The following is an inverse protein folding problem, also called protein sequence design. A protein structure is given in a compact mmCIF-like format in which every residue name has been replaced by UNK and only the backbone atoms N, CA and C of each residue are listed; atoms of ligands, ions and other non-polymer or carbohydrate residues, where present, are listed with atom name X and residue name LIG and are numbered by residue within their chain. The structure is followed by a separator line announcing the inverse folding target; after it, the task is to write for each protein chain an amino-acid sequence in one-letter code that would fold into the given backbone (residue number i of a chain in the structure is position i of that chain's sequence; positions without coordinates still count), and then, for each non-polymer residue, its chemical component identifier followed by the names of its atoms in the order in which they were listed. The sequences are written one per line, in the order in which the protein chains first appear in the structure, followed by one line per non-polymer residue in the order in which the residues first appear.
data_IF_250004116173
#
_entry.id   IF_250004116173
#
_cell.length_a   1.000
_cell.length_b   1.000
_cell.length_c   1.000
_cell.angle_alpha   90.00
_cell.angle_beta   90.00
_cell.angle_gamma   90.00
#
_symmetry.space_group_name_H-M   'P 1'
#
loop_
_entity.id
_entity.type
_entity.pdbx_description
1 polymer ?
#
# COMPACT_ATOMS: atom_id res chain seq x y z
N UNK A 1 -4.73 -0.31 26.23
CA UNK A 1 -3.09 -0.61 26.36
C UNK A 1 -2.49 -0.96 24.84
N UNK A 2 -3.10 -1.99 23.79
CA UNK A 2 -2.46 -2.01 22.60
C UNK A 2 -2.56 -0.45 21.53
N UNK A 3 -3.37 0.02 21.58
CA UNK A 3 -3.49 1.64 20.71
C UNK A 3 -2.18 2.55 20.97
N UNK A 4 -2.08 2.58 22.31
CA UNK A 4 -1.41 3.27 22.47
C UNK A 4 0.29 2.88 22.23
N UNK A 5 0.42 1.53 22.26
CA UNK A 5 1.74 0.98 21.68
C UNK A 5 2.05 1.03 20.01
N UNK A 6 1.00 0.47 19.22
CA UNK A 6 0.76 0.89 17.74
C UNK A 6 1.09 1.87 17.09
N UNK A 7 0.43 3.20 17.72
CA UNK A 7 0.69 4.49 18.00
C UNK A 7 2.35 5.17 18.32
N UNK A 8 2.51 4.82 19.17
CA UNK A 8 3.70 4.47 19.66
C UNK A 8 5.42 3.65 18.06
N UNK A 9 4.56 3.21 18.08
CA UNK A 9 5.35 2.26 17.11
C UNK A 9 5.40 2.94 15.55
N UNK A 10 4.06 3.62 15.02
CA UNK A 10 4.03 4.05 14.00
C UNK A 10 4.72 5.67 13.92
N UNK A 11 5.06 6.38 14.99
CA UNK A 11 5.45 7.54 15.36
C UNK A 11 7.23 7.34 15.06
N UNK A 12 7.53 6.05 16.01
CA UNK A 12 8.71 5.55 15.68
C UNK A 12 9.16 5.63 14.68
N UNK A 13 8.64 5.02 13.73
CA UNK A 13 8.81 4.24 12.23
C UNK A 13 8.81 5.56 11.28
N UNK A 14 7.98 6.53 11.76
CA UNK A 14 7.95 8.06 10.97
C UNK A 14 9.36 8.91 11.41
N UNK A 15 9.37 9.22 12.80
CA UNK A 15 10.64 9.72 13.23
C UNK A 15 12.05 9.05 12.50
N UNK A 16 11.80 7.55 12.30
CA UNK A 16 13.22 7.10 11.87
C UNK A 16 13.61 7.12 10.07
N UNK A 17 12.34 7.82 9.76
CA UNK A 17 12.29 8.03 8.36
C UNK A 17 12.73 8.89 7.90
N UNK A 18 12.45 9.97 8.57
CA UNK A 18 12.34 11.56 8.89
C UNK A 18 14.03 11.97 9.23
N UNK A 19 14.50 10.65 10.22
CA UNK A 19 16.25 11.21 10.43
C UNK A 19 16.65 10.50 9.19
N UNK A 20 16.17 9.45 8.65
CA UNK A 20 16.81 8.84 7.38
C UNK A 20 17.04 10.06 6.51
N UNK A 21 16.40 10.65 6.05
CA UNK A 21 15.72 11.99 5.09
C UNK A 21 17.05 12.81 4.94
N UNK A 22 17.13 13.23 6.75
CA UNK A 22 17.73 14.59 7.28
C UNK A 22 19.42 13.99 7.14
N UNK A 23 19.15 12.66 7.07
CA UNK A 23 21.00 11.68 6.36
C UNK A 23 20.92 12.14 4.90
N UNK A 24 19.96 11.83 4.57
CA UNK A 24 20.19 11.92 2.91
C UNK A 24 20.71 13.58 2.48
N UNK A 25 19.92 14.22 3.45
CA UNK A 25 20.32 15.85 2.71
C UNK A 25 21.45 16.23 2.87
N UNK A 26 22.08 15.34 4.07
CA UNK A 26 23.70 15.92 4.49
C UNK A 26 24.59 15.03 3.43
N UNK A 27 24.14 14.17 2.76
CA UNK A 27 25.17 12.73 2.22
C UNK A 27 24.84 12.82 1.14
N UNK A 28 23.90 13.51 0.11
CA UNK A 28 23.39 13.24 -0.81
C UNK A 28 22.55 14.54 -1.56
N UNK A 29 22.58 15.69 -0.76
CA UNK A 29 22.47 17.06 -0.64
C UNK A 29 20.47 17.25 -1.07
N UNK A 30 19.97 18.51 -1.05
CA UNK A 30 18.40 18.42 -1.19
C UNK A 30 17.85 17.81 -1.85
N UNK A 31 18.25 17.71 -3.02
CA UNK A 31 17.49 17.36 -4.22
C UNK A 31 16.64 15.72 -3.88
N UNK A 32 18.48 14.74 -3.90
CA UNK A 32 17.92 13.63 -3.50
C UNK A 32 17.08 13.23 -1.69
N UNK A 33 17.12 14.41 -1.14
CA UNK A 33 16.18 14.42 0.18
C UNK A 33 14.40 14.79 0.14
N UNK A 34 14.40 15.53 -0.86
CA UNK A 34 13.46 15.97 -1.34
C UNK A 34 12.42 14.52 -1.99
N UNK A 35 13.44 14.29 -3.40
CA UNK A 35 12.89 12.80 -3.34
C UNK A 35 12.77 11.67 -2.81
N UNK A 36 13.71 11.50 -2.01
CA UNK A 36 13.30 10.50 -0.74
C UNK A 36 11.94 10.82 -0.17
N UNK A 37 11.85 12.30 0.22
CA UNK A 37 10.26 12.14 1.14
C UNK A 37 9.13 11.92 0.38
N UNK A 38 9.28 12.76 -0.65
CA UNK A 38 7.80 12.46 -2.00
C UNK A 38 7.77 11.09 -2.01
N UNK A 39 9.15 9.90 -2.57
CA UNK A 39 8.63 9.17 -2.88
C UNK A 39 8.10 7.81 -1.42
N UNK A 40 8.77 8.54 -0.10
CA UNK A 40 8.37 8.22 0.84
C UNK A 40 6.88 8.49 1.16
N UNK A 41 6.52 9.93 1.13
CA UNK A 41 4.99 9.76 1.14
C UNK A 41 4.46 8.87 0.01
N UNK A 42 4.43 9.09 -0.77
CA UNK A 42 3.46 8.75 -2.15
C UNK A 42 3.44 6.91 -1.91
N UNK A 43 4.47 6.31 -1.13
CA UNK A 43 4.22 4.86 -0.95
C UNK A 43 3.72 4.68 0.15
N UNK A 44 3.69 5.36 1.12
CA UNK A 44 2.91 5.61 2.81
C UNK A 44 1.38 5.97 2.06
N UNK A 45 1.38 6.51 1.03
CA UNK A 45 -0.09 7.11 0.99
C UNK A 45 -0.41 5.68 -0.21
N UNK A 46 -0.05 5.16 -0.93
CA UNK A 46 -0.70 3.79 -1.72
C UNK A 46 -0.57 2.36 -0.91
N UNK A 47 0.20 2.51 0.18
CA UNK A 47 0.46 1.29 1.45
C UNK A 47 -1.02 1.31 2.06
N UNK A 48 -1.48 2.75 2.34
CA UNK A 48 -3.03 2.74 3.18
C UNK A 48 -3.76 1.99 2.10
N UNK A 49 -3.67 2.38 0.89
CA UNK A 49 -4.84 1.15 0.00
C UNK A 49 -4.76 -0.29 0.24
N UNK A 50 -3.58 -0.76 0.19
CA UNK A 50 -3.41 -1.81 0.24
C UNK A 50 -3.75 -2.18 1.79
N UNK A 51 -3.48 -1.41 2.76
CA UNK A 51 -4.25 -2.09 3.94
C UNK A 51 -5.33 -1.81 4.02
N UNK A 52 -6.56 -1.34 3.43
CA UNK A 52 -8.12 -1.58 3.33
C UNK A 52 -7.90 -3.13 1.98
N UNK A 53 -7.36 -3.36 1.45
CA UNK A 53 -7.54 -4.87 1.14
C UNK A 53 -6.60 -6.03 1.93
N UNK A 54 -5.83 -5.54 3.03
CA UNK A 54 -5.55 -6.72 3.87
C UNK A 54 -6.53 -6.90 4.96
N UNK A 55 -7.35 -5.92 5.16
CA UNK A 55 -8.69 -6.00 6.25
C UNK A 55 -9.65 -6.44 5.62
N UNK A 56 -10.23 -6.54 4.24
CA UNK A 56 -11.24 -7.34 3.45
C UNK A 56 -10.70 -8.55 3.37
N UNK A 57 -9.03 -9.05 2.93
CA UNK A 57 -9.06 -10.13 3.27
C UNK A 57 -8.86 -11.01 4.44
N UNK A 58 -8.66 -10.81 5.80
CA UNK A 58 -8.44 -10.84 6.96
C UNK A 58 -10.01 -10.96 7.42
N UNK A 59 -10.54 -10.27 7.19
CA UNK A 59 -12.29 -10.56 7.09
C UNK A 59 -13.32 -11.78 6.69
N UNK A 60 -12.46 -12.04 5.07
CA UNK A 60 -13.24 -12.62 4.46
C UNK A 60 -13.42 -14.14 4.66
N UNK A 61 -11.50 -14.19 5.11
CA UNK A 61 -11.59 -15.68 5.48
C UNK A 61 -11.34 -15.50 7.42
N UNK A 62 -12.06 -14.66 7.92
CA UNK A 62 -11.84 -15.02 9.64
C UNK A 62 -10.98 -15.17 10.05
N UNK A 63 -9.88 -14.21 9.88
CA UNK A 63 -8.76 -14.89 10.41
C UNK A 63 -8.75 -13.66 11.83
N UNK A 64 -8.32 -14.29 12.57
CA UNK A 64 -7.74 -14.09 14.04
C UNK A 64 -7.11 -12.91 14.36
N UNK A 65 -6.81 -12.02 15.25
CA UNK A 65 -6.06 -10.83 15.24
C UNK A 65 -4.83 -11.90 15.52
N UNK A 66 -4.60 -12.89 16.40
CA UNK A 66 -3.32 -13.17 16.87
C UNK A 66 -3.30 -14.40 15.33
N UNK A 67 -2.94 -14.02 14.63
CA UNK A 67 -2.32 -14.59 13.52
C UNK A 67 -2.20 -13.52 12.25
N UNK A 68 -3.05 -12.99 12.50
CA UNK A 68 -2.57 -11.73 11.57
C UNK A 68 -1.70 -10.97 11.82
N UNK A 69 -0.36 -10.96 13.17
CA UNK A 69 0.39 -10.61 13.08
C UNK A 69 1.50 -11.33 12.42
N UNK A 70 1.71 -12.35 12.50
CA UNK A 70 2.35 -13.42 11.99
C UNK A 70 2.10 -13.30 10.48
N UNK A 71 0.87 -13.18 9.57
CA UNK A 71 1.14 -12.95 8.26
C UNK A 71 1.61 -11.78 7.62
N UNK A 72 1.22 -10.43 8.43
CA UNK A 72 1.92 -9.16 8.59
C UNK A 72 3.24 -8.97 8.37
N UNK A 73 4.22 -10.01 9.57
CA UNK A 73 5.37 -10.38 9.50
C UNK A 73 6.13 -10.85 8.09
N UNK A 74 5.52 -11.73 7.66
CA UNK A 74 5.97 -12.20 6.15
C UNK A 74 5.59 -11.63 4.88
N UNK A 75 4.62 -11.14 5.37
CA UNK A 75 4.21 -10.58 4.31
C UNK A 75 4.90 -9.14 4.20
N UNK A 76 5.27 -8.44 4.85
CA UNK A 76 5.76 -7.22 5.06
C UNK A 76 7.72 -7.96 4.14
N UNK A 77 8.31 -9.12 4.68
CA UNK A 77 9.52 -9.33 3.98
C UNK A 77 9.55 -9.68 2.67
N UNK A 78 8.42 -10.42 2.08
CA UNK A 78 7.94 -10.90 0.90
C UNK A 78 7.44 -9.66 -0.22
N UNK A 79 7.45 -8.72 0.28
CA UNK A 79 6.68 -7.57 0.03
C UNK A 79 8.23 -6.53 -0.52
N UNK A 80 9.11 -7.06 0.44
CA UNK A 80 10.35 -5.99 0.58
C UNK A 80 11.44 -6.77 -0.64
N UNK A 81 11.15 -8.04 -0.74
CA UNK A 81 11.66 -8.83 -1.71
C UNK A 81 11.12 -8.81 -3.33
N UNK A 82 10.15 -8.63 -3.16
CA UNK A 82 9.08 -8.71 -4.52
C UNK A 82 9.62 -7.24 -4.94
N UNK A 83 9.52 -6.32 -4.35
CA UNK A 83 9.60 -4.60 -4.60
C UNK A 83 11.19 -4.34 -5.13
N UNK A 84 11.97 -4.90 -4.60
CA UNK A 84 13.31 -4.83 -4.86
C UNK A 84 13.83 -5.24 -6.33
N UNK A 85 12.86 -6.53 -6.14
CA UNK A 85 12.70 -7.16 -7.89
C UNK A 85 12.17 -5.87 -9.11
N UNK A 86 11.22 -6.09 -8.63
CA UNK A 86 10.26 -4.71 -9.57
C UNK A 86 10.70 -3.48 -9.76
N UNK A 87 11.74 -2.83 -8.54
CA UNK A 87 12.10 -1.81 -8.52
C UNK A 87 13.42 -1.87 -9.73
N UNK A 88 14.35 -2.78 -9.80
CA UNK A 88 15.64 -3.15 -10.30
C UNK A 88 14.85 -3.39 -12.04
N UNK A 89 14.27 -4.09 -12.22
CA UNK A 89 13.29 -4.34 -13.72
C UNK A 89 12.97 -3.40 -14.00
N UNK A 90 12.04 -2.75 -12.87
CA UNK A 90 11.09 -1.17 -13.62
C UNK A 90 12.52 -0.09 -13.49
N UNK A 91 13.53 -0.01 -13.45
CA UNK A 91 14.37 1.05 -13.66
C UNK A 91 15.35 0.65 -14.84
N UNK A 92 15.93 -0.90 -14.98
CA UNK A 92 15.91 -1.21 -15.88
C UNK A 92 15.24 -1.31 -17.84
N UNK A 93 14.24 -1.42 -17.46
CA UNK A 93 12.90 -1.10 -18.56
C UNK A 93 13.26 0.60 -18.57
N UNK A 94 12.83 1.58 -17.81
CA UNK A 94 13.06 2.89 -18.12
C UNK A 94 14.08 3.49 -18.73
N UNK A 95 15.58 2.93 -18.12
CA UNK A 95 16.55 3.16 -18.88
C UNK A 95 16.99 2.26 -20.40
N UNK A 96 16.27 1.38 -20.60
CA UNK A 96 15.99 1.38 -21.78
C UNK A 96 15.09 2.13 -23.00
N UNK A 97 14.15 2.41 -22.42
CA UNK A 97 13.33 2.73 -23.11
C UNK A 97 12.23 4.05 -22.07
N UNK A 98 12.56 5.30 -23.12
CA UNK A 98 12.20 6.47 -22.47
C UNK A 98 10.40 6.68 -22.59
N UNK A 99 9.66 6.02 -23.59
CA UNK A 99 8.48 6.18 -23.64
C UNK A 99 7.58 4.95 -22.74
N UNK A 100 8.44 4.09 -21.86
CA UNK A 100 8.29 3.30 -20.77
C UNK A 100 7.54 4.52 -19.85
N UNK A 101 7.83 5.81 -19.04
CA UNK A 101 7.06 6.43 -18.44
C UNK A 101 6.05 7.21 -18.81
N UNK A 102 5.48 7.22 -20.08
CA UNK A 102 4.23 7.15 -20.18
C UNK A 102 3.51 6.16 -20.71
N UNK A 103 3.73 5.16 -20.74
CA UNK A 103 2.87 4.31 -20.76
C UNK A 103 2.52 3.94 -18.93
N UNK A 104 3.42 4.01 -18.10
CA UNK A 104 3.67 4.08 -16.65
C UNK A 104 2.40 5.04 -16.27
N UNK A 105 2.78 6.54 -17.08
CA UNK A 105 1.34 7.61 -16.92
C UNK A 105 -0.54 7.06 -17.41
N UNK A 106 0.04 6.56 -18.58
CA UNK A 106 -1.49 6.24 -18.90
C UNK A 106 -1.97 4.85 -17.73
N UNK A 107 -1.25 4.08 -17.70
CA UNK A 107 -1.70 3.14 -16.25
C UNK A 107 -2.08 3.58 -15.44
N UNK A 108 -1.40 4.72 -15.01
CA UNK A 108 -1.88 5.13 -13.18
C UNK A 108 -3.24 6.23 -13.65
N UNK A 109 -3.52 7.14 -14.51
CA UNK A 109 -4.43 7.69 -15.04
C UNK A 109 -5.70 6.02 -15.29
N UNK A 110 -5.36 5.22 -15.33
CA UNK A 110 -6.71 4.07 -15.17
C UNK A 110 -6.74 3.19 -13.98
N UNK A 111 -5.85 2.91 -13.28
CA UNK A 111 -5.53 3.14 -11.95
C UNK A 111 -6.43 4.04 -11.19
N UNK A 112 -6.32 5.05 -11.39
CA UNK A 112 -6.59 6.25 -10.66
C UNK A 112 -8.61 6.42 -11.09
N UNK A 113 -8.66 6.36 -12.05
CA UNK A 113 -9.87 7.07 -12.18
C UNK A 113 -11.23 5.50 -12.00
N UNK A 114 -10.61 4.03 -12.25
CA UNK A 114 -11.21 3.39 -11.78
C UNK A 114 -11.54 3.02 -10.26
N UNK A 115 -10.29 3.60 -9.13
CA UNK A 115 -10.95 4.02 -7.97
C UNK A 115 -12.13 5.01 -7.75
N UNK A 116 -12.37 5.70 -8.26
CA UNK A 116 -13.59 6.73 -8.67
C UNK A 116 -14.82 5.93 -9.08
N UNK A 117 -14.54 5.27 -10.22
CA UNK A 117 -15.88 4.24 -10.81
C UNK A 117 -16.20 2.87 -10.33
N UNK A 118 -15.54 2.33 -9.09
CA UNK A 118 -15.83 1.21 -8.62
C UNK A 118 -17.03 1.66 -7.40
N UNK A 119 -18.21 1.21 -7.29
CA UNK A 119 -18.74 1.92 -6.43
C UNK A 119 -18.81 -0.03 -5.58
N UNK A 120 -18.83 -0.19 -4.49
CA UNK A 120 -18.66 -0.80 -3.42
C UNK A 120 -18.86 -2.24 -3.82
N UNK A 121 -18.10 -3.26 -4.59
CA UNK A 121 -18.33 -4.61 -5.06
C UNK A 121 -17.42 -5.63 -3.82
N UNK A 122 -18.73 -5.62 -3.34
CA UNK A 122 -17.64 -6.85 -2.39
C UNK A 122 -17.11 -7.95 -3.22
N UNK A 123 -15.46 -7.55 -3.06
CA UNK A 123 -14.69 -9.02 -3.16
C UNK A 123 -15.03 -9.94 -3.21
N UNK A 124 -14.99 -10.83 -3.41
CA UNK A 124 -15.14 -12.03 -3.36
C UNK A 124 -13.86 -13.43 -3.51
N UNK A 125 -13.25 -12.74 -2.39
CA UNK A 125 -11.25 -13.49 -1.96
C UNK A 125 -11.31 -15.16 -2.30
N UNK A 126 -12.87 -15.83 -2.14
CA UNK A 126 -13.00 -17.48 -2.52
C UNK A 126 -12.53 -18.01 -4.02
N UNK A 127 -12.49 -17.03 -5.01
CA UNK A 127 -12.65 -16.99 -6.01
C UNK A 127 -11.13 -17.08 -7.02
N UNK A 128 -9.86 -16.21 -6.19
CA UNK A 128 -9.38 -15.49 -6.70
C UNK A 128 -8.16 -16.38 -7.28
N UNK A 129 -7.46 -15.88 -8.17
CA UNK A 129 -6.19 -16.56 -9.30
C UNK A 129 -5.42 -17.40 -8.04
N UNK A 130 -4.51 -16.76 -7.24
CA UNK A 130 -3.85 -16.98 -6.05
C UNK A 130 -4.24 -18.22 -5.65
N UNK A 131 -6.10 -18.56 -5.16
CA UNK A 131 -6.22 -20.08 -4.74
C UNK A 131 -6.53 -20.73 -5.60
N UNK A 132 -6.88 -20.31 -6.73
CA UNK A 132 -7.11 -21.08 -7.88
C UNK A 132 -5.80 -22.23 -8.21
N UNK A 133 -4.99 -21.10 -8.29
CA UNK A 133 -3.07 -21.76 -8.66
C UNK A 133 -2.59 -22.51 -7.39
N UNK A 134 -3.26 -22.15 -6.74
CA UNK A 134 -2.54 -22.74 -5.17
C UNK A 134 -2.83 -24.13 -5.37
N UNK A 135 -4.80 -23.87 -5.31
CA UNK A 135 -5.40 -25.48 -4.90
C UNK A 135 -4.65 -26.22 -6.48
N UNK A 136 -4.00 -26.00 -7.07
CA UNK A 136 -3.31 -27.01 -8.51
C UNK A 136 -1.98 -27.51 -7.91
N UNK A 137 -1.59 -26.74 -7.18
CA UNK A 137 -0.29 -27.28 -6.79
C UNK A 137 -0.05 -28.14 -5.86
N UNK A 138 -1.10 -27.74 -4.83
CA UNK A 138 -1.28 -28.30 -3.68
C UNK A 138 -2.48 -28.77 -2.91
N UNK A 139 -3.28 -29.73 -2.26
CA UNK A 139 -4.39 -29.63 -1.34
C UNK A 139 -4.61 -28.91 -0.32
N UNK A 140 -5.24 -28.56 0.33
CA UNK A 140 -5.52 -27.28 0.88
C UNK A 140 -6.23 -27.62 1.98
N UNK A 141 -6.22 -27.55 3.31
CA UNK A 141 -7.28 -27.95 4.18
C UNK A 141 -8.69 -26.78 4.55
N UNK A 142 -9.45 -27.09 4.58
CA UNK A 142 -10.91 -26.05 5.19
C UNK A 142 -10.72 -25.95 6.26
N UNK A 143 -9.67 -26.04 7.04
CA UNK A 143 -9.70 -26.06 9.22
C UNK A 143 -8.53 -25.28 9.25
N UNK A 144 -8.88 -24.23 9.92
CA UNK A 144 -7.47 -23.48 10.52
C UNK A 144 -6.91 -24.39 11.55
N UNK A 145 -5.24 -24.45 11.29
CA UNK A 145 -4.37 -25.27 12.07
C UNK A 145 -3.60 -24.57 13.35
N UNK A 146 -4.02 -23.92 14.00
CA UNK A 146 -3.13 -22.37 14.81
C UNK A 146 -2.70 -22.17 14.29
N UNK A 147 -1.27 -21.83 14.55
CA UNK A 147 -0.49 -21.00 13.38
C UNK A 147 0.15 -21.38 12.88
N UNK A 148 -0.11 -22.47 12.22
CA UNK A 148 0.85 -23.91 11.11
C UNK A 148 0.49 -23.33 9.68
N UNK A 149 1.10 -22.68 9.10
CA UNK A 149 0.89 -22.54 7.43
C UNK A 149 0.71 -23.98 6.82
N UNK A 150 1.61 -25.17 7.64
CA UNK A 150 1.60 -26.25 6.85
C UNK A 150 1.22 -27.36 7.52
N UNK A 151 0.28 -28.10 7.24
CA UNK A 151 -0.03 -29.68 8.02
C UNK A 151 -0.03 -30.66 7.25
N UNK A 152 0.71 -31.49 7.72
CA UNK A 152 0.83 -32.69 7.10
C UNK A 152 -0.22 -34.07 7.73
N UNK A 153 -0.91 -34.74 6.56
CA UNK A 153 -2.07 -35.19 6.80
C UNK A 153 -2.14 -36.74 5.88
N UNK A 154 -2.03 -37.60 6.57
CA UNK A 154 -1.92 -38.69 5.40
C UNK A 154 -0.48 -39.01 4.64
N UNK A 155 0.95 -38.75 5.07
CA UNK A 155 2.18 -38.14 4.50
C UNK A 155 2.09 -36.92 3.53
N UNK A 156 0.65 -36.80 3.51
CA UNK A 156 0.41 -35.57 1.84
C UNK A 156 0.62 -34.24 2.82
N UNK A 157 1.28 -33.10 2.57
CA UNK A 157 1.56 -31.76 2.54
C UNK A 157 0.29 -30.87 2.47
N UNK A 158 -0.43 -30.43 3.43
CA UNK A 158 -1.72 -29.37 2.38
C UNK A 158 -1.10 -28.08 3.34
N UNK A 159 -1.52 -27.09 2.53
CA UNK A 159 -1.61 -25.90 2.71
C UNK A 159 -2.52 -25.44 3.44
N UNK A 160 -2.19 -24.91 4.56
CA UNK A 160 -3.51 -23.72 5.50
C UNK A 160 -3.99 -22.91 5.21
N UNK A 161 -5.36 -22.32 5.93
CA UNK A 161 -6.22 -20.96 5.38
C UNK A 161 -5.24 -19.93 5.43
N UNK A 162 -4.13 -20.02 6.38
CA UNK A 162 -3.43 -19.08 6.80
C UNK A 162 -2.10 -18.80 5.98
N UNK A 163 -2.06 -19.95 4.60
CA UNK A 163 -0.82 -19.45 4.05
C UNK A 163 -1.74 -19.05 2.59
N UNK A 164 -2.67 -19.54 2.72
CA UNK A 164 -3.29 -18.67 1.19
C UNK A 164 -3.64 -17.34 1.79
N UNK A 165 -4.05 -16.78 2.53
CA UNK A 165 -4.01 -15.52 2.84
C UNK A 165 -2.90 -14.87 2.54
N UNK A 166 -1.48 -15.43 3.41
CA UNK A 166 -0.54 -15.15 3.27
C UNK A 166 -0.16 -14.59 1.69
N UNK A 167 -0.60 -15.96 0.75
CA UNK A 167 0.03 -16.47 -0.78
C UNK A 167 -1.47 -14.72 -1.25
N UNK A 168 -1.92 -14.84 -1.20
CA UNK A 168 -3.22 -13.82 -1.81
C UNK A 168 -2.24 -12.42 -1.30
N UNK A 169 -2.37 -12.03 -0.20
CA UNK A 169 -1.46 -11.02 0.21
C UNK A 169 0.14 -10.61 -0.86
N UNK A 170 0.71 -11.53 -0.74
CA UNK A 170 2.24 -11.37 -1.53
C UNK A 170 1.52 -10.99 -3.21
N UNK A 171 0.53 -11.54 -3.82
CA UNK A 171 0.21 -11.54 -5.14
C UNK A 171 -0.57 -10.09 -5.46
N UNK A 172 -1.20 -9.49 -4.17
CA UNK A 172 -2.04 -8.26 -4.18
C UNK A 172 -0.95 -7.34 -3.76
N UNK A 173 0.71 -7.84 -3.62
CA UNK A 173 1.66 -6.55 -3.51
C UNK A 173 2.14 -6.34 -4.73
N UNK A 174 2.10 -7.26 -5.29
CA UNK A 174 2.61 -7.73 -7.17
C UNK A 174 1.89 -6.77 -7.99
N UNK A 175 0.46 -6.81 -7.12
CA UNK A 175 -0.44 -5.78 -8.61
C UNK A 175 -0.86 -4.62 -7.82
N UNK A 176 -0.05 -3.97 -6.39
CA UNK A 176 -0.14 -3.16 -6.33
C UNK A 176 1.19 -2.14 -6.63
N UNK A 177 2.55 -3.27 -7.24
CA UNK A 177 3.74 -2.81 -6.99
C UNK A 177 3.54 -1.84 -8.79
N UNK A 178 2.97 -2.53 -9.24
CA UNK A 178 1.95 -1.83 -10.36
C UNK A 178 1.58 -0.80 -10.34
N UNK A 179 1.00 0.10 -9.42
CA UNK A 179 0.70 1.24 -9.06
C UNK A 179 1.60 1.98 -9.00
N UNK A 180 2.29 1.24 -7.78
CA UNK A 180 3.45 2.66 -6.89
C UNK A 180 4.70 2.60 -7.12
N UNK A 181 5.17 1.62 -8.52
CA UNK A 181 6.71 1.79 -8.83
C UNK A 181 6.46 2.78 -9.34
N UNK A 182 5.45 2.53 -10.80
CA UNK A 182 5.48 4.31 -11.67
C UNK A 182 5.17 5.34 -10.96
N UNK A 183 4.49 5.56 -10.11
CA UNK A 183 4.17 6.29 -9.23
C UNK A 183 5.42 7.20 -8.52
N UNK A 184 6.64 5.97 -8.16
CA UNK A 184 7.97 6.32 -7.63
C UNK A 184 8.60 6.93 -8.87
N UNK A 185 8.57 6.39 -9.94
CA UNK A 185 9.44 7.15 -10.83
C UNK A 185 9.40 7.89 -11.77
N UNK A 186 7.75 8.60 -11.29
CA UNK A 186 7.49 9.99 -11.71
C UNK A 186 8.50 11.10 -10.73
N UNK A 187 8.97 10.38 -9.46
CA UNK A 187 9.70 11.28 -8.81
C UNK A 187 11.22 11.19 -8.98
N UNK A 188 11.83 10.12 -9.17
CA UNK A 188 12.97 9.92 -9.29
C UNK A 188 13.40 8.01 -9.66
N UNK A 189 14.34 7.74 -10.59
CA UNK A 189 14.94 6.65 -11.08
C UNK A 189 15.98 6.30 -10.37
N UNK A 190 16.46 7.24 -8.82
CA UNK A 190 17.47 6.31 -8.13
C UNK A 190 16.96 5.20 -7.80
N UNK A 191 17.92 4.26 -7.90
CA UNK A 191 17.37 2.55 -7.19
C UNK A 191 17.42 2.74 -5.73
N UNK A 192 18.71 3.76 -5.35
CA UNK A 192 18.84 3.74 -3.62
C UNK A 192 18.17 4.45 -3.22
N UNK A 193 17.29 5.62 -3.89
CA UNK A 193 16.18 6.92 -3.05
C UNK A 193 14.84 5.90 -3.03
N UNK A 194 14.88 5.17 -3.85
CA UNK A 194 13.37 4.63 -4.39
C UNK A 194 13.26 3.57 -3.79
N UNK A 195 14.16 2.46 -3.39
CA UNK A 195 14.17 1.33 -2.69
C UNK A 195 14.14 1.81 -1.25
N UNK A 196 15.11 2.74 -0.69
CA UNK A 196 14.90 3.16 1.01
C UNK A 196 13.63 3.59 1.38
N UNK A 197 13.25 4.52 0.42
CA UNK A 197 11.52 5.41 0.49
C UNK A 197 10.59 4.51 1.21
N UNK A 198 11.07 3.31 0.39
CA UNK A 198 9.95 2.25 -0.19
C UNK A 198 9.46 1.41 1.42
N UNK A 199 10.97 0.75 1.72
CA UNK A 199 11.20 -0.47 2.95
C UNK A 199 10.94 0.98 4.20
N UNK A 200 11.01 1.94 4.43
CA UNK A 200 11.00 2.71 5.40
C UNK A 200 8.83 3.14 5.12
N UNK A 201 8.83 2.85 4.57
CA UNK A 201 7.29 3.00 3.99
C UNK A 201 6.31 2.20 4.53
N UNK A 202 7.02 0.82 4.30
CA UNK A 202 6.53 -0.58 4.54
C UNK A 202 6.71 -1.01 6.62
N UNK A 203 7.79 -0.38 6.72
CA UNK A 203 8.34 -1.06 8.02
C UNK A 203 7.31 -0.35 8.94
N UNK A 204 6.57 0.57 8.92
CA UNK A 204 5.30 1.17 9.23
C UNK A 204 3.99 0.15 9.67
N UNK A 205 3.84 -0.16 8.83
CA UNK A 205 2.63 -1.19 7.87
C UNK A 205 2.01 -2.07 8.97
N UNK A 206 2.67 -2.53 9.95
CA UNK A 206 2.15 -3.35 11.27
C UNK A 206 0.80 -2.33 12.04
N UNK A 207 1.84 -1.38 12.19
CA UNK A 207 1.54 -0.38 13.59
C UNK A 207 0.50 0.38 12.54
N UNK A 208 0.22 0.76 11.69
CA UNK A 208 -0.61 1.74 10.52
C UNK A 208 -1.88 0.37 10.53
N UNK A 209 -1.66 -0.99 10.59
CA UNK A 209 -3.04 -2.10 9.72
C UNK A 209 -3.99 -1.80 11.39
N UNK A 210 -2.84 -2.29 12.75
CA UNK A 210 -3.40 -1.82 13.96
C UNK A 210 -4.72 -1.05 14.49
N UNK A 211 -3.99 0.24 13.51
CA UNK A 211 -4.69 1.43 13.68
C UNK A 211 -5.94 1.45 12.89
N UNK A 212 -5.67 1.30 11.68
CA UNK A 212 -6.81 1.53 10.65
C UNK A 212 -7.57 0.22 11.12
N UNK A 213 -7.75 -0.69 11.54
CA UNK A 213 -8.56 -1.76 12.13
C UNK A 213 -9.92 -1.21 12.82
N UNK A 214 -8.83 -0.43 13.73
CA UNK A 214 -9.98 0.06 15.00
C UNK A 214 -10.53 1.53 14.84
N UNK A 215 -10.23 1.68 13.08
CA UNK A 215 -10.77 2.97 12.87
C UNK A 215 -11.89 2.79 11.88
N UNK A 216 -11.57 1.39 11.36
CA UNK A 216 -11.84 0.92 9.51
C UNK A 216 -13.10 1.73 9.39
N UNK A 217 -14.38 3.05 10.44
CA UNK A 217 -15.16 3.60 9.82
C UNK A 217 -14.91 5.22 9.43
N UNK A 218 -13.55 5.77 10.01
CA UNK A 218 -13.09 6.76 9.68
C UNK A 218 -12.42 7.45 8.57
N UNK A 219 -11.87 6.19 7.45
CA UNK A 219 -10.87 6.29 6.68
C UNK A 219 -12.02 6.24 4.96
N UNK A 220 -13.32 5.96 4.75
CA UNK A 220 -14.26 5.71 3.81
C UNK A 220 -13.50 6.64 2.57
N UNK A 221 -12.85 8.35 2.72
CA UNK A 221 -12.89 8.67 1.56
C UNK A 221 -11.31 9.20 1.29
N UNK A 222 -10.27 7.89 1.97
CA UNK A 222 -9.15 7.83 2.09
C UNK A 222 -8.72 6.94 0.78
N UNK A 223 -8.85 6.42 -0.10
CA UNK A 223 -9.26 5.73 -1.23
C UNK A 223 -9.52 6.75 -2.26
N UNK A 224 -10.28 7.72 -2.68
CA UNK A 224 -10.20 8.84 -3.44
C UNK A 224 -9.32 9.95 -3.30
N UNK A 225 -8.75 10.09 -2.06
CA UNK A 225 -6.95 10.71 -2.16
C UNK A 225 -6.12 9.87 -2.85
N UNK A 226 -6.23 8.94 -2.79
CA UNK A 226 -5.37 7.86 -3.37
C UNK A 226 -5.33 7.69 -4.77
N UNK A 227 -7.00 7.53 -5.09
CA UNK A 227 -7.18 7.90 -7.15
C UNK A 227 -6.43 9.10 -7.52
N UNK A 228 -6.62 10.52 -6.43
CA UNK A 228 -6.26 11.61 -7.09
C UNK A 228 -4.97 11.84 -6.90
N UNK A 229 -3.72 10.96 -6.20
CA UNK A 229 -2.30 10.79 -6.49
C UNK A 229 -2.12 9.90 -7.51
N UNK A 230 -2.81 8.79 -7.67
CA UNK A 230 -2.43 8.62 -9.04
C UNK A 230 -3.03 8.83 -10.66
N UNK A 231 -4.20 10.06 -10.60
CA UNK A 231 -4.02 10.49 -11.52
C UNK A 231 -3.29 11.84 -11.88
N UNK A 232 -2.73 12.15 -10.68
CA UNK A 232 -1.75 13.53 -10.62
C UNK A 232 -0.22 13.04 -11.11
N UNK A 233 0.14 11.83 -10.69
CA UNK A 233 1.45 10.97 -11.10
C UNK A 233 1.38 10.68 -12.25
N UNK A 234 0.19 10.51 -12.97
CA UNK A 234 -0.11 10.09 -14.37
C UNK A 234 -0.28 11.06 -15.31
N UNK A 235 -1.00 11.88 -15.28
CA UNK A 235 -0.74 13.30 -16.10
C UNK A 235 0.88 14.03 -15.91
N UNK A 236 1.30 13.64 -14.87
CA UNK A 236 2.60 14.41 -14.71
C UNK A 236 3.61 13.30 -15.81
N UNK A 237 3.45 11.79 -15.47
CA UNK A 237 4.25 11.13 -16.93
C UNK A 237 4.17 10.91 -18.30
N UNK A 238 2.75 11.28 -18.55
CA UNK A 238 2.30 11.18 -19.80
C UNK A 238 3.01 12.82 -20.44
N UNK A 239 2.63 13.86 -19.45
CA UNK A 239 2.94 15.09 -20.12
C UNK A 239 4.39 15.58 -20.02
N UNK A 240 5.37 14.56 -19.51
CA UNK A 240 6.93 13.93 -19.87
C UNK A 240 7.08 13.86 -20.78
N UNK A 241 6.35 12.96 -22.01
CA UNK A 241 6.37 13.01 -23.13
C UNK A 241 6.17 14.26 -24.55
N UNK A 242 6.02 15.36 -23.76
CA UNK A 242 5.97 16.28 -24.22
C UNK A 242 7.26 17.52 -23.70
N UNK A 243 8.32 16.57 -22.79
CA UNK A 243 9.25 17.43 -22.29
C UNK A 243 8.84 18.81 -21.53
N UNK A 244 7.66 18.57 -20.88
CA UNK A 244 7.54 19.19 -19.71
C UNK A 244 7.55 18.92 -18.35
N UNK A 245 8.51 19.15 -17.88
CA UNK A 245 8.80 19.24 -16.39
C UNK A 245 7.94 19.35 -15.34
N UNK A 246 7.19 18.80 -14.79
CA UNK A 246 7.12 19.12 -13.29
C UNK A 246 7.87 18.78 -12.33
N UNK A 247 8.50 20.18 -11.34
CA UNK A 247 9.58 20.07 -10.68
C UNK A 247 9.11 19.08 -9.19
N UNK A 248 10.20 18.34 -8.76
CA UNK A 248 9.68 17.14 -7.65
C UNK A 248 9.18 17.83 -6.77
N UNK A 249 9.65 19.13 -6.08
CA UNK A 249 9.16 20.30 -5.41
C UNK A 249 7.52 20.15 -4.95
N UNK A 250 7.35 20.50 -6.06
CA UNK A 250 5.64 21.00 -6.15
C UNK A 250 5.43 19.88 -6.36
N UNK A 251 5.64 18.80 -6.94
CA UNK A 251 4.56 17.31 -7.25
C UNK A 251 4.78 16.70 -5.41
N UNK A 252 5.48 16.63 -4.87
CA UNK A 252 5.56 16.22 -3.55
C UNK A 252 4.71 17.54 -2.25
N UNK A 253 4.27 19.00 -3.02
CA UNK A 253 3.23 19.46 -2.45
C UNK A 253 2.05 19.08 -2.43
N UNK A 254 1.80 19.01 -4.24
CA UNK A 254 0.87 18.62 -4.33
C UNK A 254 0.16 17.16 -3.52
N UNK A 255 0.74 16.27 -3.57
CA UNK A 255 0.44 14.93 -3.12
C UNK A 255 0.52 14.75 -1.86
N UNK A 256 0.94 15.64 -0.99
CA UNK A 256 1.13 16.00 0.33
C UNK A 256 -0.68 16.98 0.47
N UNK A 257 -0.65 17.68 -0.40
CA UNK A 257 -2.28 18.48 0.08
C UNK A 257 -3.36 17.82 -0.23
N UNK A 258 -3.14 16.83 -1.26
CA UNK A 258 -4.24 15.79 -1.46
C UNK A 258 -4.36 15.05 -0.30
N UNK A 259 -3.26 14.47 -0.04
CA UNK A 259 -3.20 13.61 1.67
C UNK A 259 -4.14 14.09 2.33
N UNK A 260 -3.74 15.38 3.17
CA UNK A 260 -4.18 16.23 4.32
C UNK A 260 -5.50 16.65 3.91
N UNK A 261 -6.02 16.73 2.61
CA UNK A 261 -7.49 16.93 2.09
C UNK A 261 -8.16 16.00 2.46
N UNK A 262 -7.93 14.80 2.11
CA UNK A 262 -8.67 13.52 2.16
C UNK A 262 -8.71 13.00 3.52
N UNK A 263 -7.51 13.13 4.63
CA UNK A 263 -7.84 13.00 6.14
C UNK A 263 -8.47 13.87 6.52
N UNK A 264 -8.53 15.35 5.91
CA UNK A 264 -9.07 16.39 7.03
C UNK A 264 -10.91 16.25 6.28
N UNK A 265 -11.48 15.39 5.68
CA UNK A 265 -12.36 15.22 4.97
C UNK A 265 -13.14 14.32 5.79
N UNK A 266 -12.10 13.24 5.59
CA UNK A 266 -12.70 12.00 6.26
C UNK A 266 -12.70 11.82 7.88
N UNK A 267 -11.98 12.84 8.19
CA UNK A 267 -12.22 12.92 9.74
C UNK A 267 -13.65 13.86 10.33
N UNK A 268 -13.77 14.90 9.65
CA UNK A 268 -14.93 15.63 9.83
C UNK A 268 -16.19 14.69 8.87
N UNK A 269 -16.20 13.98 8.14
CA UNK A 269 -17.67 13.16 7.55
C UNK A 269 -17.34 12.72 8.79
N UNK A 270 -16.50 11.54 9.12
CA UNK A 270 -16.49 10.70 10.27
C UNK A 270 -17.28 11.23 11.96
N UNK A 271 -17.05 12.60 12.03
CA UNK A 271 -17.43 13.12 13.56
C UNK A 271 -19.34 13.75 13.12
N UNK A 272 -19.68 14.22 11.95
CA UNK A 272 -20.83 14.45 11.55
C UNK A 272 -21.78 13.07 10.91
N UNK A 273 -20.72 11.72 10.65
CA UNK A 273 -21.64 10.70 10.94
C UNK A 273 -22.26 10.18 12.29
N UNK A 274 -21.03 9.93 13.27
CA UNK A 274 -21.63 9.90 14.55
C UNK A 274 -22.37 10.91 15.17
N UNK A 275 -22.62 12.06 15.36
CA UNK A 275 -23.88 13.23 15.50
C UNK A 275 -25.02 12.62 14.81
N UNK A 276 -25.02 12.53 13.65
CA UNK A 276 -26.75 12.07 12.66
C UNK A 276 -26.74 10.80 13.24
N UNK A 277 -26.24 9.64 13.42
CA UNK A 277 -26.71 8.31 14.29
C UNK A 277 -26.84 8.93 15.90
N UNK A 278 -26.36 9.73 16.12
CA UNK A 278 -26.64 10.30 17.76
C UNK A 278 -28.02 10.54 17.96
N UNK A 279 -28.58 11.51 17.01
CA UNK A 279 -29.63 12.53 16.59
C UNK A 279 -31.12 11.18 16.82
N UNK A 280 -30.62 10.30 15.53
CA UNK A 280 -31.44 9.25 15.21
C UNK A 280 -31.60 8.47 16.01
N UNK A 281 -30.93 8.14 17.21
CA UNK A 281 -31.28 7.24 18.39
C UNK A 281 -32.17 7.77 19.58
N UNK A 282 -32.22 9.19 19.40
CA UNK A 282 -32.70 9.75 20.38
C UNK A 282 -34.54 10.58 20.28
N UNK A 283 -34.49 10.52 18.70
CA UNK A 283 -36.10 10.31 17.90
C UNK A 283 -36.89 9.08 17.80
#
# INVERSE_FOLDING_TARGET
MKTRRHLLNLIFWISLSILFNIIIYYTRGETSAIEYFGGYIVEMSLSLDNLFLFLMIFSSFRIQEEYQERILLYGVIGAMVLRLIFILLGVAMVNKFSFILSIFGVLLLLSGAKIFLREDDNIQFHDNLAVKILRRIMPITNVLHGNKFFVRQNKIIYATPLFIVLLIIEFSDIIFAIDSIPAIFSITTDTFIVYTSNIFAILGLRSMYYILEKMNNMFKFMKYGVGCILIFTGIKLVILFWEIEISVTNSVLIILSILLASILISLLWSEFDKFRNWCKRRS
#
